data_IF_344256491024
#
_entry.id   IF_344256491024
#
_cell.length_a   1.000
_cell.length_b   1.000
_cell.length_c   1.000
_cell.angle_alpha   90.00
_cell.angle_beta   90.00
_cell.angle_gamma   90.00
#
_symmetry.space_group_name_H-M   'P 1'
#
loop_
_entity.id
_entity.type
_entity.pdbx_description
1 polymer ?
#
# COMPACT_ATOMS: atom_id res chain seq x y z
N UNK A 1 -18.60 6.42 6.79
CA UNK A 1 -19.58 7.40 6.72
C UNK A 1 -19.79 7.56 5.21
N UNK A 2 -21.20 8.09 5.17
CA UNK A 2 -21.38 8.44 3.26
C UNK A 2 -21.32 10.06 3.26
N UNK A 3 -19.60 10.02 2.68
CA UNK A 3 -19.67 11.66 1.95
C UNK A 3 -17.60 11.66 1.78
N UNK A 4 -17.24 10.18 1.93
CA UNK A 4 -15.38 10.04 1.60
C UNK A 4 -15.59 10.03 0.21
N UNK A 5 -15.78 11.07 -0.61
CA UNK A 5 -15.74 11.07 -2.29
C UNK A 5 -14.01 11.32 -2.12
N UNK A 6 -13.44 10.19 -2.45
CA UNK A 6 -12.03 10.36 -2.85
C UNK A 6 -11.82 10.63 -4.43
N UNK A 7 -11.75 12.09 -4.16
CA UNK A 7 -11.05 12.70 -5.90
C UNK A 7 -9.61 12.00 -5.86
N UNK A 8 -9.84 10.42 -6.89
CA UNK A 8 -8.84 10.33 -7.26
C UNK A 8 -9.43 8.37 -7.38
N UNK A 9 -9.35 8.15 -8.41
CA UNK A 9 -9.07 6.45 -9.17
C UNK A 9 -8.08 5.97 -8.53
N UNK A 10 -8.15 4.36 -7.83
CA UNK A 10 -7.24 3.64 -7.52
C UNK A 10 -5.98 3.92 -8.27
N UNK A 11 -6.12 4.07 -9.61
CA UNK A 11 -4.90 4.45 -10.51
C UNK A 11 -3.68 5.67 -9.92
N UNK A 12 -4.36 6.91 -9.76
CA UNK A 12 -3.63 7.96 -9.71
C UNK A 12 -3.20 7.49 -8.18
N UNK A 13 -3.89 6.88 -7.32
CA UNK A 13 -3.24 6.38 -5.79
C UNK A 13 -1.80 5.43 -5.92
N UNK A 14 -2.30 4.63 -6.48
CA UNK A 14 -1.35 3.24 -6.85
C UNK A 14 -0.06 4.15 -8.33
N UNK A 15 0.07 5.33 -8.70
CA UNK A 15 1.19 6.08 -9.29
C UNK A 15 1.36 7.10 -8.22
N UNK A 16 0.88 7.28 -7.55
CA UNK A 16 1.41 8.70 -6.63
C UNK A 16 2.58 7.44 -5.46
N UNK A 17 1.71 6.28 -4.77
CA UNK A 17 2.75 5.81 -4.40
C UNK A 17 3.85 5.10 -5.23
N UNK A 18 3.87 4.03 -6.52
CA UNK A 18 5.17 4.12 -6.96
C UNK A 18 6.22 5.72 -6.84
N UNK A 19 5.14 7.03 -7.17
CA UNK A 19 6.52 8.12 -7.24
C UNK A 19 6.93 8.59 -6.03
N UNK A 20 6.52 7.90 -4.76
CA UNK A 20 7.05 7.93 -3.50
C UNK A 20 8.16 6.86 -3.38
N UNK A 21 7.75 5.68 -3.60
CA UNK A 21 8.87 4.52 -3.63
C UNK A 21 9.64 5.02 -4.49
N UNK A 22 9.95 5.54 -5.77
CA UNK A 22 10.88 6.05 -6.54
C UNK A 22 11.84 7.14 -6.14
N UNK A 23 11.16 8.04 -5.21
CA UNK A 23 12.18 9.01 -4.46
C UNK A 23 12.79 8.99 -2.92
N UNK A 24 11.74 7.20 -2.61
CA UNK A 24 13.10 6.40 -2.05
C UNK A 24 13.95 5.52 -2.00
N UNK A 25 13.89 5.83 -3.32
CA UNK A 25 14.87 4.79 -4.01
C UNK A 25 14.21 2.87 -4.10
N UNK A 26 13.33 2.94 -3.49
CA UNK A 26 12.80 1.33 -3.11
C UNK A 26 11.83 0.74 -4.22
N UNK A 27 12.25 1.17 -5.64
CA UNK A 27 11.77 0.48 -7.18
C UNK A 27 12.47 -0.75 -7.53
N UNK A 28 14.10 -0.53 -6.78
CA UNK A 28 14.63 -1.59 -7.29
C UNK A 28 14.04 -2.88 -6.01
N UNK A 29 13.94 -3.04 -4.95
CA UNK A 29 13.42 -3.67 -3.95
C UNK A 29 12.00 -4.38 -4.58
N UNK A 30 10.98 -3.29 -4.64
CA UNK A 30 10.00 -3.39 -4.71
C UNK A 30 9.91 -4.19 -6.86
N UNK A 31 10.96 -4.50 -7.77
CA UNK A 31 10.26 -4.88 -8.32
C UNK A 31 11.57 -6.38 -8.52
N UNK A 32 12.22 -6.64 -7.60
CA UNK A 32 13.53 -7.54 -7.48
C UNK A 32 12.76 -8.70 -6.01
N UNK A 33 12.12 -8.05 -5.05
CA UNK A 33 11.69 -9.25 -4.00
C UNK A 33 9.92 -8.76 -4.40
N UNK A 34 9.52 -10.03 -4.12
CA UNK A 34 8.10 -10.47 -4.44
C UNK A 34 7.55 -10.04 -2.95
N UNK A 35 8.37 -10.64 -1.90
CA UNK A 35 7.90 -9.95 -0.54
C UNK A 35 7.64 -8.97 -0.46
N UNK A 36 8.16 -8.20 -1.12
CA UNK A 36 7.80 -6.38 -0.77
C UNK A 36 6.70 -5.72 -1.63
N UNK A 37 6.67 -6.34 -3.05
CA UNK A 37 6.15 -6.40 -3.66
C UNK A 37 4.57 -6.70 -3.52
N UNK A 38 4.06 -8.39 -2.58
CA UNK A 38 3.33 -8.27 -2.46
C UNK A 38 2.92 -7.18 -1.24
N UNK A 39 3.69 -7.29 -0.10
CA UNK A 39 3.45 -6.45 0.85
C UNK A 39 2.82 -4.87 0.43
N UNK A 40 3.48 -4.65 -0.48
CA UNK A 40 3.20 -2.83 -0.99
C UNK A 40 1.62 -3.10 -1.64
N UNK A 41 1.40 -4.32 -2.12
CA UNK A 41 -0.22 -3.77 -2.64
C UNK A 41 -1.03 -4.05 -1.71
N UNK A 42 -0.85 -5.06 -1.13
CA UNK A 42 -1.60 -4.81 0.57
C UNK A 42 -1.85 -3.83 1.01
N UNK A 43 -1.00 -2.92 1.10
CA UNK A 43 -0.84 -1.91 1.37
C UNK A 43 -1.65 -0.86 1.42
N UNK A 44 -1.39 -1.22 -0.57
CA UNK A 44 -2.52 0.07 -1.36
C UNK A 44 -3.80 -0.59 -0.71
N UNK A 45 -4.39 -1.79 -1.16
CA UNK A 45 -5.28 -2.48 -0.93
C UNK A 45 -6.15 -2.09 0.16
N UNK A 46 -5.47 -1.49 1.56
CA UNK A 46 -5.64 -0.83 2.56
C UNK A 46 -6.73 0.46 2.09
N UNK A 47 -6.29 1.27 1.24
CA UNK A 47 -6.92 2.53 1.12
C UNK A 47 -8.39 2.65 1.31
N UNK A 48 -9.14 1.76 0.74
CA UNK A 48 -10.73 1.99 0.94
C UNK A 48 -11.03 1.41 1.88
N UNK A 49 -10.09 0.96 2.73
CA UNK A 49 -10.77 0.00 3.65
C UNK A 49 -11.67 0.82 5.47
N UNK A 50 -11.95 0.42 5.93
CA UNK A 50 -12.38 1.02 7.39
C UNK A 50 -11.67 1.58 8.32
N UNK A 51 -11.50 2.69 8.58
CA UNK A 51 -9.86 3.15 9.40
C UNK A 51 -9.81 2.10 10.89
N UNK A 52 -10.73 1.15 11.80
CA UNK A 52 -10.41 0.52 12.41
C UNK A 52 -9.95 -0.92 12.04
N UNK A 53 -10.00 -0.58 10.59
CA UNK A 53 -9.13 -2.32 10.27
C UNK A 53 -7.41 -1.87 9.80
N UNK A 54 -7.69 -0.71 9.27
CA UNK A 54 -6.33 -0.40 8.90
C UNK A 54 -5.18 -0.84 10.05
N UNK A 55 -4.77 -0.58 11.07
CA UNK A 55 -4.17 -0.65 12.29
C UNK A 55 -4.00 -2.57 12.62
N UNK A 56 -5.02 -3.49 12.30
CA UNK A 56 -4.72 -4.60 12.51
C UNK A 56 -4.31 -5.24 11.19
N UNK A 57 -4.63 -4.99 9.75
CA UNK A 57 -4.30 -5.14 9.17
C UNK A 57 -3.00 -4.77 8.72
N UNK A 58 -2.14 -3.77 8.90
CA UNK A 58 -1.15 -3.59 8.73
C UNK A 58 0.08 -4.40 9.56
N UNK A 59 -0.76 -4.72 10.61
CA UNK A 59 0.28 -5.73 11.73
C UNK A 59 0.64 -7.23 11.27
N UNK A 60 -0.58 -7.33 10.53
CA UNK A 60 -0.78 -8.75 9.51
C UNK A 60 0.32 -8.76 8.78
N UNK A 61 0.21 -7.54 7.70
CA UNK A 61 0.86 -7.32 6.77
C UNK A 61 2.79 -7.49 7.18
N UNK A 62 2.62 -6.60 8.25
CA UNK A 62 4.31 -6.34 8.43
C UNK A 62 4.70 -7.89 8.87
N UNK A 63 4.06 -8.28 9.90
CA UNK A 63 4.14 -10.09 10.10
C UNK A 63 4.91 -10.82 9.26
N UNK A 64 3.96 -10.81 7.95
CA UNK A 64 3.93 -11.81 7.10
C UNK A 64 5.66 -11.45 6.37
N UNK A 65 5.79 -9.77 6.15
CA UNK A 65 6.80 -9.47 5.39
C UNK A 65 8.40 -9.50 5.90
N UNK A 66 8.09 -10.35 7.45
CA UNK A 66 9.23 -10.36 8.06
C UNK A 66 9.43 -12.05 8.02
N UNK A 67 9.12 -12.44 7.49
CA UNK A 67 9.52 -14.38 7.20
C UNK A 67 9.73 -14.26 5.88
#
# INVERSE_FOLDING_TARGET
MPNSHHSGCNFHFVHAIYLQMQHLQLTTVYRNDETACSAVRKLIALAPVPYETIEPAFKLISSEASH
#
